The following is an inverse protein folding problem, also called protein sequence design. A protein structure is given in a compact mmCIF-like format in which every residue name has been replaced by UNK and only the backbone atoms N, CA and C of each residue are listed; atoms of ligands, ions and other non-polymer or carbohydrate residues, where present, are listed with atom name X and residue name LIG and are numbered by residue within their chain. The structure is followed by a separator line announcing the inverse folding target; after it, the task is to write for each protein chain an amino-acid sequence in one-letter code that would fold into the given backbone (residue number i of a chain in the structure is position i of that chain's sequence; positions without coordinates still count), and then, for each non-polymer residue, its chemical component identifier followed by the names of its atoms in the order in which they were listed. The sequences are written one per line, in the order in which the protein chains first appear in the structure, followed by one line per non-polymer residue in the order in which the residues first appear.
data_IF_225917257364
#
_entry.id   IF_225917257364
#
_cell.length_a   1.000
_cell.length_b   1.000
_cell.length_c   1.000
_cell.angle_alpha   90.00
_cell.angle_beta   90.00
_cell.angle_gamma   90.00
#
_symmetry.space_group_name_H-M   'P 1'
#
loop_
_entity.id
_entity.type
_entity.pdbx_description
1 polymer ?
#
# COMPACT_ATOMS: atom_id res chain seq x y z
N UNK A 1 7.69 29.02 8.03
CA UNK A 1 7.12 27.65 8.07
C UNK A 1 7.84 27.05 7.05
N UNK A 2 8.23 25.48 7.40
CA UNK A 2 8.59 25.12 6.33
C UNK A 2 7.56 24.69 5.23
N UNK A 3 7.59 25.00 4.24
CA UNK A 3 6.58 25.00 3.40
C UNK A 3 6.18 23.14 2.83
N UNK A 4 5.32 22.71 3.39
CA UNK A 4 5.13 21.32 3.13
C UNK A 4 4.34 21.00 1.46
N UNK A 5 4.68 20.49 0.75
CA UNK A 5 3.67 20.30 -0.07
C UNK A 5 2.03 18.75 0.19
N UNK A 6 2.94 18.21 1.24
CA UNK A 6 1.98 17.15 1.89
C UNK A 6 2.25 16.46 2.87
N UNK A 7 1.48 16.05 3.75
CA UNK A 7 1.42 15.63 4.90
C UNK A 7 1.11 14.02 4.59
N UNK A 8 1.85 13.09 5.13
CA UNK A 8 2.31 11.57 4.85
C UNK A 8 2.11 10.86 5.97
N UNK A 9 0.98 10.10 6.43
CA UNK A 9 0.71 9.32 7.33
C UNK A 9 0.64 7.78 7.10
N UNK A 10 1.62 7.14 7.59
CA UNK A 10 1.93 5.97 7.51
C UNK A 10 1.99 5.17 9.03
N UNK A 11 1.56 3.62 9.00
CA UNK A 11 2.05 2.83 10.25
C UNK A 11 1.00 1.41 9.64
N UNK A 12 1.63 0.40 10.32
CA UNK A 12 0.99 -0.88 10.30
C UNK A 12 -0.22 -0.98 10.31
N UNK A 13 -1.11 -2.16 9.52
CA UNK A 13 -2.47 -2.35 9.38
C UNK A 13 -3.06 -2.35 11.28
N UNK A 14 -4.04 -2.12 11.60
CA UNK A 14 -4.95 -1.81 12.45
C UNK A 14 -4.09 -0.65 13.61
N UNK A 15 -3.20 -0.19 13.06
CA UNK A 15 -2.53 1.30 13.40
C UNK A 15 -3.43 2.33 14.42
N UNK A 16 -4.53 2.05 13.20
CA UNK A 16 -5.40 3.46 13.98
C UNK A 16 -5.50 4.43 12.78
N UNK A 17 -4.21 4.58 11.89
CA UNK A 17 -3.72 5.64 11.01
C UNK A 17 -5.03 6.20 9.95
N UNK A 18 -5.89 5.61 9.51
CA UNK A 18 -7.15 6.03 8.64
C UNK A 18 -8.20 6.98 9.99
N UNK A 19 -9.22 6.66 10.84
CA UNK A 19 -9.39 7.36 11.95
C UNK A 19 -8.38 8.19 11.50
N UNK A 20 -7.20 8.88 11.95
CA UNK A 20 -6.53 10.01 12.35
C UNK A 20 -6.17 10.71 11.29
N UNK A 21 -6.05 10.39 10.03
CA UNK A 21 -5.88 10.82 8.81
C UNK A 21 -7.43 11.84 8.90
N UNK A 22 -7.88 10.44 8.83
CA UNK A 22 -9.54 11.80 8.21
C UNK A 22 -9.83 12.97 9.32
N UNK A 23 -9.47 13.10 10.89
CA UNK A 23 -9.94 13.77 11.66
C UNK A 23 -8.55 14.99 11.67
N UNK A 24 -7.21 14.81 11.01
CA UNK A 24 -6.49 15.59 10.36
C UNK A 24 -6.90 16.43 9.43
N UNK A 25 -7.44 15.55 8.06
CA UNK A 25 -8.04 16.46 6.99
C UNK A 25 -9.08 17.37 7.19
N UNK A 26 -10.13 16.66 7.81
CA UNK A 26 -11.28 17.89 8.00
C UNK A 26 -10.71 18.36 9.32
N UNK A 27 -9.70 18.68 10.35
CA UNK A 27 -9.15 19.77 10.85
C UNK A 27 -8.58 20.95 9.96
N UNK A 28 -7.93 20.45 9.18
CA UNK A 28 -6.86 21.20 8.16
C UNK A 28 -7.73 21.63 7.10
N UNK A 29 -8.72 20.92 6.65
CA UNK A 29 -10.19 21.79 5.80
C UNK A 29 -9.02 21.01 4.90
N UNK A 30 -9.10 19.61 4.23
CA UNK A 30 -8.01 18.98 2.79
C UNK A 30 -8.72 17.85 3.02
N UNK A 31 -7.92 16.92 1.63
CA UNK A 31 -8.84 15.74 1.14
C UNK A 31 -7.35 14.55 1.77
N UNK A 32 -8.11 13.66 1.69
CA UNK A 32 -7.01 12.75 1.82
C UNK A 32 -7.08 12.12 0.36
N UNK A 33 -5.79 11.31 0.44
CA UNK A 33 -5.04 10.48 -0.87
C UNK A 33 -4.84 9.12 -0.54
N UNK A 34 -5.44 7.64 -0.42
CA UNK A 34 -5.14 6.43 -0.29
C UNK A 34 -3.82 6.00 -0.09
N UNK A 35 -3.03 5.65 -0.21
CA UNK A 35 -1.62 5.09 -0.26
C UNK A 35 -1.55 3.21 0.28
N UNK A 36 -2.55 2.82 -0.07
CA UNK A 36 -3.41 1.52 0.47
C UNK A 36 -3.33 0.37 -1.35
N UNK A 37 -2.71 -0.11 -1.32
CA UNK A 37 -2.66 -0.97 -3.11
C UNK A 37 -3.94 -1.83 -2.63
N UNK A 38 -4.66 -2.07 -2.39
CA UNK A 38 -5.71 -2.75 -1.64
C UNK A 38 -7.11 -2.49 -1.94
N UNK A 39 -6.92 -1.11 -1.47
CA UNK A 39 -8.34 -0.39 -1.02
C UNK A 39 -8.82 0.46 -2.70
N UNK A 40 -7.86 0.25 -3.26
CA UNK A 40 -8.55 0.86 -4.92
C UNK A 40 -8.96 0.33 -5.90
N UNK A 41 -9.86 -1.38 -5.41
CA UNK A 41 -10.43 -2.12 -6.05
C UNK A 41 -11.48 -1.69 -5.72
N UNK A 42 -12.53 -1.88 -6.41
CA UNK A 42 -14.25 -1.58 -6.29
C UNK A 42 -14.85 -3.06 -5.81
N UNK A 43 -15.87 -2.96 -4.62
CA UNK A 43 -16.20 -4.29 -4.39
C UNK A 43 -15.64 -4.81 -4.08
N UNK A 44 -14.41 -4.57 -3.34
CA UNK A 44 -13.43 -5.08 -2.35
C UNK A 44 -13.37 -4.65 -0.86
N UNK A 45 -14.13 -4.77 -0.09
CA UNK A 45 -14.05 -4.15 1.20
C UNK A 45 -13.67 -4.30 2.47
N UNK A 46 -14.50 -5.47 2.74
CA UNK A 46 -14.17 -6.16 4.13
C UNK A 46 -12.77 -6.95 3.84
N UNK A 47 -12.46 -7.99 2.71
CA UNK A 47 -11.24 -8.14 2.93
C UNK A 47 -10.00 -7.10 2.52
N UNK A 48 -10.04 -6.12 2.22
CA UNK A 48 -8.78 -4.97 2.02
C UNK A 48 -8.98 -3.75 2.94
N UNK A 49 -10.05 -4.21 4.13
CA UNK A 49 -10.12 -3.09 5.07
C UNK A 49 -10.66 -1.47 4.71
N UNK A 50 -10.98 -1.69 3.63
CA UNK A 50 -11.94 -0.29 3.95
C UNK A 50 -13.16 -0.13 4.40
N UNK A 51 -12.33 0.44 5.17
CA UNK A 51 -13.31 1.25 6.44
C UNK A 51 -13.90 2.44 6.26
N UNK A 52 -15.25 2.41 4.90
CA UNK A 52 -15.42 3.71 4.51
C UNK A 52 -16.06 5.21 5.58
N UNK A 53 -16.29 4.37 6.79
CA UNK A 53 -17.04 4.88 7.96
C UNK A 53 -16.12 5.62 8.58
N UNK A 54 -14.48 5.36 8.51
CA UNK A 54 -13.39 5.82 9.44
C UNK A 54 -13.34 7.30 8.04
N UNK A 55 -13.85 7.62 6.99
CA UNK A 55 -13.72 9.07 6.21
C UNK A 55 -15.11 9.91 6.80
N UNK A 56 -15.63 9.61 7.57
CA UNK A 56 -16.84 10.18 8.36
C UNK A 56 -16.12 11.19 9.68
N UNK A 57 -15.90 12.50 9.37
CA UNK A 57 -15.74 12.59 11.13
C UNK A 57 -16.93 14.06 11.13
N UNK A 58 -17.61 14.08 12.48
CA UNK A 58 -19.07 14.86 13.19
C UNK A 58 -19.74 14.79 11.95
N UNK A 59 -20.24 13.63 11.65
CA UNK A 59 -21.02 13.40 10.16
C UNK A 59 -21.04 13.85 8.84
N UNK A 60 -19.83 14.67 8.92
CA UNK A 60 -19.32 15.21 7.62
C UNK A 60 -18.33 14.02 7.10
N UNK A 61 -18.77 13.67 5.63
CA UNK A 61 -17.63 12.93 4.81
C UNK A 61 -16.10 13.44 4.25
N UNK A 62 -14.86 13.12 4.50
CA UNK A 62 -13.89 13.97 4.09
C UNK A 62 -13.51 13.48 2.60
N UNK A 63 -13.32 13.87 1.97
CA UNK A 63 -13.05 13.64 0.47
C UNK A 63 -11.94 13.29 0.35
N UNK A 64 -11.90 11.66 -0.20
CA UNK A 64 -10.51 10.94 -0.14
C UNK A 64 -10.24 10.40 -1.87
N UNK A 65 -9.16 10.24 -2.32
CA UNK A 65 -8.76 10.03 -3.51
C UNK A 65 -8.48 8.56 -3.95
N UNK A 66 -8.14 8.19 -4.94
CA UNK A 66 -7.37 6.67 -5.22
C UNK A 66 -8.17 5.41 -4.24
N UNK A 67 -9.41 5.48 -3.72
CA UNK A 67 -10.37 4.18 -3.49
C UNK A 67 -10.97 4.26 -4.14
N UNK A 68 -11.51 2.75 -4.88
CA UNK A 68 -12.56 2.20 -5.67
C UNK A 68 -12.37 2.90 -7.10
N UNK A 69 -11.36 2.68 -7.81
CA UNK A 69 -10.45 3.52 -8.99
C UNK A 69 -10.52 2.23 -9.83
N UNK A 70 -10.57 0.88 -9.44
CA UNK A 70 -10.15 -0.20 -10.51
C UNK A 70 -11.28 -1.34 -10.45
N UNK A 71 -11.51 -1.78 -11.16
CA UNK A 71 -12.29 -3.51 -11.46
C UNK A 71 -11.69 -4.17 -10.72
N UNK A 72 -11.89 -5.20 -10.27
CA UNK A 72 -11.41 -6.61 -9.72
C UNK A 72 -11.31 -7.06 -11.04
N UNK A 73 -10.62 -8.01 -10.83
CA UNK A 73 -9.46 -8.62 -12.45
C UNK A 73 -8.51 -7.55 -12.86
N UNK A 74 -8.60 -6.57 -12.61
CA UNK A 74 -7.35 -5.38 -13.07
C UNK A 74 -6.03 -5.66 -12.03
N UNK A 75 -5.06 -5.68 -12.90
CA UNK A 75 -3.71 -5.41 -11.97
C UNK A 75 -2.80 -4.05 -12.03
N UNK A 76 -3.74 -2.93 -10.82
CA UNK A 76 -2.92 -2.29 -10.69
C UNK A 76 -1.85 -2.10 -10.24
N UNK A 77 -0.98 -1.24 -10.49
CA UNK A 77 0.62 -1.58 -10.43
C UNK A 77 1.63 -0.03 -10.02
N UNK A 78 2.68 -0.06 -9.67
CA UNK A 78 3.18 1.54 -8.89
C UNK A 78 3.03 2.08 -9.73
N UNK A 79 3.47 1.91 -11.06
CA UNK A 79 3.68 3.19 -11.85
C UNK A 79 2.30 3.63 -12.29
N UNK A 80 1.32 3.16 -12.40
CA UNK A 80 -0.68 3.76 -12.55
C UNK A 80 -0.40 4.61 -11.30
N UNK A 81 -0.35 3.69 -10.19
CA UNK A 81 -0.13 4.63 -9.06
C UNK A 81 0.24 6.12 -8.79
N UNK A 82 1.94 6.20 -9.08
CA UNK A 82 2.13 7.15 -9.24
C UNK A 82 1.75 8.08 -9.88
N UNK A 83 1.32 7.99 -11.14
CA UNK A 83 0.72 8.76 -12.23
C UNK A 83 -0.30 9.14 -11.84
N UNK A 84 -1.94 8.24 -10.95
CA UNK A 84 -2.64 8.77 -10.55
C UNK A 84 -2.48 9.69 -8.83
N UNK A 85 -1.79 9.28 -8.20
CA UNK A 85 -1.07 9.84 -7.07
C UNK A 85 -1.20 11.95 -7.85
N UNK A 86 -0.43 12.18 -8.85
CA UNK A 86 0.14 12.94 -9.08
C UNK A 86 -1.00 13.51 -9.69
N UNK A 87 -2.20 13.49 -10.30
CA UNK A 87 -3.22 13.86 -10.82
C UNK A 87 -4.02 14.46 -9.85
N UNK A 88 -4.31 13.25 -8.45
CA UNK A 88 -4.78 13.82 -7.03
C UNK A 88 -4.23 14.64 -6.83
N UNK A 89 -3.13 14.92 -6.10
CA UNK A 89 -2.15 16.07 -5.73
C UNK A 89 -2.09 17.17 -6.47
N UNK A 90 -2.35 17.41 -8.06
CA UNK A 90 -2.61 18.53 -8.36
C UNK A 90 -3.70 19.28 -8.15
N UNK A 91 -4.67 18.06 -8.40
CA UNK A 91 -6.16 18.58 -8.03
C UNK A 91 -6.56 19.21 -6.77
N UNK A 92 -5.84 18.69 -5.47
CA UNK A 92 -5.17 19.27 -4.13
C UNK A 92 -5.07 20.41 -4.10
N UNK A 93 -3.71 20.83 -4.90
CA UNK A 93 -2.86 21.90 -4.69
C UNK A 93 -3.52 23.45 -5.34
N UNK A 94 -4.42 23.10 -6.48
CA UNK A 94 -5.46 23.94 -6.97
C UNK A 94 -6.47 24.22 -6.64
N UNK A 95 -6.92 23.45 -5.46
CA UNK A 95 -7.88 24.27 -4.49
C UNK A 95 -6.86 24.64 -3.32
N UNK A 96 -5.73 25.31 -3.35
CA UNK A 96 -4.89 25.70 -2.28
C UNK A 96 -5.06 25.07 -1.19
N UNK A 97 -5.30 23.25 -1.16
CA UNK A 97 -5.30 22.13 0.46
C UNK A 97 -3.59 21.86 0.37
N UNK A 98 -3.56 21.86 1.43
CA UNK A 98 -2.34 20.64 1.70
C UNK A 98 -2.99 19.11 1.80
N UNK A 99 -2.53 18.02 1.12
CA UNK A 99 -3.31 16.68 1.40
C UNK A 99 -2.56 15.96 2.00
N UNK A 100 -3.41 15.25 2.30
CA UNK A 100 -3.14 13.83 3.51
C UNK A 100 -3.02 12.60 2.53
N UNK A 101 -1.95 12.64 2.81
CA UNK A 101 -1.74 10.99 2.06
C UNK A 101 -1.57 9.99 3.38
N UNK A 102 -2.61 8.98 3.08
CA UNK A 102 -2.77 7.77 4.16
C UNK A 102 -2.31 6.34 3.81
N UNK A 103 -1.70 5.27 4.32
CA UNK A 103 -1.96 4.23 3.69
C UNK A 103 -0.45 3.50 4.71
N UNK A 104 -0.85 2.00 4.49
CA UNK A 104 0.47 0.78 4.42
C UNK A 104 1.16 0.46 3.33
N UNK A 105 0.92 0.83 2.06
CA UNK A 105 1.88 0.25 1.41
C UNK A 105 2.71 0.72 0.69
N UNK A 106 3.91 0.53 1.70
CA UNK A 106 5.01 1.26 1.82
C UNK A 106 5.97 1.58 0.23
N UNK A 107 5.53 0.50 -0.80
CA UNK A 107 6.48 0.52 -1.93
C UNK A 107 5.88 2.07 -2.74
N UNK A 108 4.44 2.72 -2.12
CA UNK A 108 3.58 3.26 -2.61
C UNK A 108 3.69 4.77 -1.93
N UNK A 109 4.29 4.74 -1.40
CA UNK A 109 4.15 6.08 -0.09
C UNK A 109 6.01 6.34 -0.56
N UNK A 110 6.37 4.97 -0.75
CA UNK A 110 8.19 5.69 -1.15
C UNK A 110 8.26 5.88 -2.54
N UNK A 111 7.57 5.15 -4.06
CA UNK A 111 7.50 6.12 -5.02
C UNK A 111 7.34 7.29 -4.94
N UNK A 112 6.08 7.65 -4.62
CA UNK A 112 5.89 9.35 -4.20
C UNK A 112 6.54 10.27 -3.73
N UNK A 113 7.14 9.91 -2.12
CA UNK A 113 8.19 10.54 -1.03
C UNK A 113 9.08 11.15 -2.01
N UNK A 114 10.04 9.94 -2.42
CA UNK A 114 11.03 9.80 -3.43
C UNK A 114 11.27 10.54 -4.73
N UNK A 115 10.28 10.56 -5.31
CA UNK A 115 10.12 10.56 -6.55
C UNK A 115 10.56 9.72 -7.39
N UNK A 116 10.18 8.27 -7.30
CA UNK A 116 11.01 7.31 -8.10
C UNK A 116 10.75 7.45 -9.58
N UNK A 117 11.52 7.20 -10.45
CA UNK A 117 11.40 7.46 -11.79
C UNK A 117 11.35 5.71 -12.25
N UNK A 118 9.65 5.96 -12.17
CA UNK A 118 9.26 4.87 -13.29
C UNK A 118 8.36 5.13 -14.43
N UNK A 119 8.67 4.06 -15.32
CA UNK A 119 7.87 3.85 -16.42
C UNK A 119 7.23 2.76 -17.23
N UNK A 120 6.34 2.88 -17.81
CA UNK A 120 5.36 2.09 -18.22
C UNK A 120 6.21 0.37 -19.01
N UNK A 121 6.86 -0.03 -18.23
CA UNK A 121 7.62 -1.14 -18.93
C UNK A 121 6.54 -2.27 -19.55
N UNK A 122 6.01 -2.57 -20.62
CA UNK A 122 5.40 -3.86 -21.22
C UNK A 122 6.26 -5.13 -20.63
N UNK A 123 5.22 -5.94 -21.09
CA UNK A 123 5.76 -7.54 -20.91
C UNK A 123 6.47 -7.93 -21.99
N UNK A 124 7.15 -8.47 -21.76
CA UNK A 124 8.26 -9.15 -22.79
C UNK A 124 8.41 -10.96 -23.19
N UNK A 125 7.75 -11.36 -24.01
CA UNK A 125 7.36 -12.51 -23.68
C UNK A 125 8.61 -13.65 -24.13
N UNK A 126 9.54 -12.66 -25.36
CA UNK A 126 10.97 -13.34 -25.51
C UNK A 126 11.64 -13.25 -24.72
N UNK A 127 11.62 -12.28 -24.23
CA UNK A 127 12.53 -12.59 -22.61
C UNK A 127 12.21 -13.30 -21.58
N UNK A 128 10.93 -13.60 -21.45
CA UNK A 128 10.32 -13.94 -20.34
C UNK A 128 10.45 -15.66 -20.74
N UNK A 129 10.33 -16.19 -21.88
CA UNK A 129 10.51 -17.51 -22.81
C UNK A 129 12.20 -18.01 -22.75
N UNK A 130 13.03 -16.72 -23.01
CA UNK A 130 14.47 -17.28 -22.65
C UNK A 130 14.92 -17.49 -21.34
N UNK A 131 14.42 -16.97 -20.35
CA UNK A 131 14.70 -16.72 -18.88
C UNK A 131 14.01 -18.13 -18.00
N UNK A 132 12.83 -18.62 -18.60
CA UNK A 132 11.92 -19.69 -17.71
C UNK A 132 12.93 -20.47 -17.35
N UNK A 133 13.77 -20.97 -17.83
CA UNK A 133 14.33 -22.59 -17.60
C UNK A 133 15.19 -22.09 -16.16
N UNK A 134 15.66 -20.60 -16.22
CA UNK A 134 17.10 -20.29 -15.26
C UNK A 134 16.82 -20.62 -13.88
N UNK A 135 17.32 -20.85 -13.33
CA UNK A 135 17.54 -21.06 -11.98
C UNK A 135 17.72 -19.45 -10.94
N UNK A 136 16.99 -19.18 -10.18
CA UNK A 136 17.00 -18.25 -9.63
C UNK A 136 18.14 -17.71 -9.25
N UNK A 137 19.34 -18.23 -9.38
CA UNK A 137 20.95 -17.62 -8.99
C UNK A 137 21.62 -16.87 -9.75
N UNK A 138 21.11 -18.01 -11.15
CA UNK A 138 21.04 -17.45 -12.52
C UNK A 138 20.79 -16.21 -12.84
N UNK A 139 19.55 -16.30 -12.53
CA UNK A 139 18.54 -15.01 -13.00
C UNK A 139 19.10 -13.77 -11.78
N UNK A 140 19.71 -14.34 -10.38
CA UNK A 140 20.34 -12.86 -9.78
C UNK A 140 21.21 -12.50 -10.60
N UNK A 141 22.09 -13.00 -10.91
CA UNK A 141 23.54 -12.89 -11.12
C UNK A 141 23.16 -12.19 -12.87
N UNK A 142 22.41 -12.36 -13.49
CA UNK A 142 21.85 -11.68 -14.80
C UNK A 142 21.46 -10.33 -14.03
N UNK A 143 20.28 -9.89 -12.79
CA UNK A 143 20.41 -8.92 -12.51
C UNK A 143 21.33 -7.85 -11.79
N UNK A 144 22.55 -8.65 -11.66
CA UNK A 144 23.75 -7.87 -10.53
C UNK A 144 24.44 -7.06 -12.07
N UNK A 145 24.16 -7.79 -13.61
CA UNK A 145 24.71 -7.22 -14.53
C UNK A 145 24.27 -5.60 -14.73
N UNK A 146 22.79 -5.82 -14.40
CA UNK A 146 22.36 -4.42 -14.66
C UNK A 146 22.28 -3.09 -13.70
N UNK A 147 22.00 -3.67 -12.50
CA UNK A 147 22.46 -3.03 -11.24
C UNK A 147 22.90 -3.72 -9.56
N UNK A 148 23.21 -2.35 -8.82
CA UNK A 148 23.24 -3.55 -7.30
C UNK A 148 22.03 -3.84 -6.88
N UNK A 149 22.18 -4.91 -6.26
CA UNK A 149 20.86 -5.59 -5.53
C UNK A 149 21.28 -4.90 -4.08
N UNK A 150 20.20 -4.07 -4.17
CA UNK A 150 20.30 -2.82 -2.62
C UNK A 150 18.99 -3.39 -1.80
N UNK A 151 18.22 -4.56 -1.66
CA UNK A 151 17.27 -5.79 -1.46
C UNK A 151 17.22 -6.83 -1.84
N UNK A 152 16.79 -7.83 -1.29
CA UNK A 152 16.00 -9.40 -1.85
C UNK A 152 15.19 -9.40 -1.92
N UNK A 153 13.78 -8.78 -2.26
CA UNK A 153 13.04 -8.10 -2.85
C UNK A 153 12.62 -9.09 -4.07
N UNK A 154 13.60 -8.44 -5.40
CA UNK A 154 14.22 -8.77 -6.50
C UNK A 154 14.19 -10.05 -7.07
N UNK A 155 14.95 -10.60 -5.73
CA UNK A 155 15.98 -11.45 -6.43
C UNK A 155 14.36 -13.05 -5.30
N UNK A 156 13.28 -12.77 -4.50
CA UNK A 156 13.09 -13.51 -3.96
C UNK A 156 12.15 -15.17 -4.37
N UNK A 157 11.76 -14.61 -5.86
CA UNK A 157 11.37 -15.80 -6.04
C UNK A 157 11.54 -15.29 -8.27
N UNK A 158 11.83 -16.04 -8.66
CA UNK A 158 12.02 -16.42 -9.98
C UNK A 158 11.06 -15.53 -10.83
N UNK A 159 10.44 -15.24 -10.74
CA UNK A 159 9.05 -14.50 -11.04
C UNK A 159 9.32 -13.13 -11.33
N UNK A 160 10.07 -13.04 -9.93
CA UNK A 160 10.71 -11.57 -9.64
C UNK A 160 11.72 -11.12 -10.21
N UNK A 161 12.55 -12.08 -9.98
CA UNK A 161 14.03 -11.70 -10.84
C UNK A 161 13.28 -11.72 -12.48
N UNK A 162 12.85 -12.16 -13.30
CA UNK A 162 12.24 -12.18 -14.56
C UNK A 162 12.07 -10.72 -14.53
N UNK A 163 11.18 -10.44 -13.80
CA UNK A 163 10.11 -9.01 -14.03
C UNK A 163 11.10 -7.80 -13.63
N UNK A 164 12.00 -7.68 -12.73
CA UNK A 164 13.10 -7.15 -12.64
C UNK A 164 14.39 -7.01 -13.27
N UNK A 165 14.62 -7.88 -14.33
CA UNK A 165 15.82 -7.72 -15.34
C UNK A 165 14.63 -7.24 -16.67
N UNK A 166 13.47 -7.50 -16.81
CA UNK A 166 12.89 -7.01 -17.83
C UNK A 166 12.68 -5.55 -17.55
N UNK A 167 12.67 -5.14 -16.45
CA UNK A 167 12.70 -3.74 -16.10
C UNK A 167 14.05 -2.95 -16.20
N UNK A 168 15.04 -3.69 -16.42
CA UNK A 168 16.15 -3.27 -16.22
C UNK A 168 16.76 -3.27 -17.64
N UNK A 169 16.70 -4.20 -18.15
CA UNK A 169 16.51 -4.05 -20.14
C UNK A 169 16.21 -3.02 -20.83
N UNK A 170 15.04 -3.06 -20.53
CA UNK A 170 13.72 -1.99 -20.93
C UNK A 170 14.43 -0.58 -20.63
N UNK A 171 14.68 -0.30 -19.56
CA UNK A 171 15.38 1.37 -19.15
C UNK A 171 16.91 1.34 -20.24
N UNK A 172 17.18 0.17 -19.86
CA UNK A 172 18.75 0.45 -20.76
C UNK A 172 18.71 0.70 -22.31
N UNK A 173 17.52 0.53 -22.49
CA UNK A 173 17.07 0.35 -24.24
C UNK A 173 16.01 2.15 -24.58
N UNK A 174 15.70 2.53 -23.44
CA UNK A 174 14.69 3.61 -23.33
C UNK A 174 15.25 4.63 -23.33
N UNK A 175 15.08 6.02 -24.20
CA UNK A 175 15.94 7.40 -23.88
C UNK A 175 15.09 7.80 -23.24
N UNK A 176 16.04 8.68 -21.91
CA UNK A 176 15.14 8.63 -20.69
C UNK A 176 14.71 10.18 -20.87
N UNK A 177 13.26 10.44 -20.94
CA UNK A 177 12.84 11.12 -20.39
C UNK A 177 12.58 12.13 -19.67
N UNK A 178 12.80 13.11 -19.73
CA UNK A 178 13.53 14.52 -18.57
C UNK A 178 12.38 14.48 -18.03
N UNK A 179 11.34 14.15 -17.67
CA UNK A 179 10.25 14.28 -16.67
C UNK A 179 10.85 14.03 -16.00
N UNK A 180 11.03 13.89 -14.69
CA UNK A 180 10.89 13.25 -13.75
C UNK A 180 10.15 13.10 -12.23
N UNK A 181 9.64 12.86 -11.71
CA UNK A 181 8.83 13.03 -11.17
C UNK A 181 8.73 14.19 -9.92
N UNK A 182 8.16 15.01 -9.62
CA UNK A 182 8.41 16.63 -8.70
C UNK A 182 8.96 15.67 -7.42
N UNK A 183 9.92 16.49 -7.13
CA UNK A 183 10.39 16.75 -5.46
C UNK A 183 9.40 17.07 -5.03
N UNK A 184 9.11 16.42 -3.86
CA UNK A 184 7.70 17.01 -2.37
C UNK A 184 8.55 17.17 -1.22
N UNK A 185 8.46 17.95 -0.87
CA UNK A 185 8.56 18.40 0.78
C UNK A 185 7.56 17.81 1.62
N UNK A 186 7.86 17.06 2.24
CA UNK A 186 6.61 16.06 2.83
C UNK A 186 7.03 15.65 4.34
N UNK A 187 6.01 16.42 4.85
CA UNK A 187 6.13 15.72 6.19
C UNK A 187 5.75 14.68 7.01
N UNK A 188 6.21 13.93 6.84
CA UNK A 188 6.00 12.39 7.66
C UNK A 188 5.92 11.92 8.98
N UNK A 189 4.63 11.59 9.18
CA UNK A 189 4.26 10.51 10.57
C UNK A 189 3.94 9.51 10.62
N UNK A 190 4.41 8.30 11.46
CA UNK A 190 4.51 7.65 11.56
C UNK A 190 3.79 7.11 12.77
N UNK A 191 2.18 6.00 12.56
CA UNK A 191 1.56 5.77 13.87
C UNK A 191 2.25 4.86 14.14
N UNK A 192 3.19 4.14 15.67
CA UNK A 192 3.52 3.48 15.77
C UNK A 192 2.70 2.93 17.14
N UNK A 193 2.66 1.62 16.90
CA UNK A 193 1.60 0.81 18.20
C UNK A 193 2.35 -0.24 18.55
N UNK A 194 2.32 -0.75 19.78
CA UNK A 194 2.83 -1.51 20.48
C UNK A 194 2.63 -3.12 19.95
N UNK A 195 3.57 -4.33 20.03
CA UNK A 195 3.24 -5.49 19.62
C UNK A 195 1.76 -6.36 19.65
N UNK A 196 1.72 -6.11 21.35
CA UNK A 196 0.61 -6.84 21.82
C UNK A 196 -0.89 -6.39 21.48
N UNK A 197 -0.77 -4.88 21.68
CA UNK A 197 -2.12 -4.78 21.21
C UNK A 197 -2.09 -4.60 19.77
N UNK A 198 -1.31 -4.71 18.92
CA UNK A 198 -1.92 -4.67 17.54
C UNK A 198 -1.86 -6.14 17.38
N UNK A 199 -1.36 -7.25 17.42
CA UNK A 199 -1.91 -8.45 17.72
C UNK A 199 -3.26 -8.79 18.06
N UNK A 200 -3.61 -7.83 19.37
CA UNK A 200 -5.39 -8.16 19.45
C UNK A 200 -5.84 -7.33 18.91
N UNK A 201 -5.85 -5.78 18.49
CA UNK A 201 -6.76 -5.12 16.99
C UNK A 201 -6.72 -6.46 16.11
N UNK A 202 -5.60 -6.73 15.59
CA UNK A 202 -5.76 -7.68 14.04
C UNK A 202 -6.81 -8.77 14.44
N UNK A 203 -6.39 -9.39 15.47
CA UNK A 203 -7.44 -10.81 15.72
C UNK A 203 -8.44 -10.22 15.96
N UNK A 204 -9.10 -9.79 16.80
CA UNK A 204 -10.39 -8.93 16.64
C UNK A 204 -11.19 -8.38 15.47
N UNK A 205 -10.31 -7.48 14.79
CA UNK A 205 -10.50 -7.01 13.37
C UNK A 205 -10.81 -8.49 12.92
N UNK A 206 -10.55 -9.17 12.63
CA UNK A 206 -10.36 -10.73 11.39
C UNK A 206 -12.02 -10.66 11.97
N UNK A 207 -11.60 -11.77 13.10
CA UNK A 207 -13.18 -11.94 13.92
C UNK A 207 -14.32 -11.28 13.18
N UNK A 208 -14.26 -9.72 13.46
CA UNK A 208 -15.18 -9.18 13.33
C UNK A 208 -15.72 -9.48 11.60
N UNK A 209 -14.73 -8.82 10.68
CA UNK A 209 -15.04 -9.05 9.64
C UNK A 209 -15.93 -10.31 8.94
N UNK A 210 -14.88 -11.28 9.47
CA UNK A 210 -16.06 -12.97 8.98
C UNK A 210 -17.80 -12.97 9.61
N UNK A 211 -17.91 -12.33 10.21
CA UNK A 211 -19.22 -11.88 11.12
C UNK A 211 -19.68 -11.28 10.36
N UNK A 212 -19.05 -10.07 9.74
CA UNK A 212 -19.73 -9.40 9.00
C UNK A 212 -20.05 -9.50 7.32
N UNK A 213 -19.04 -10.63 6.72
CA UNK A 213 -19.89 -11.31 5.72
C UNK A 213 -18.53 -11.18 4.53
N UNK A 214 -17.40 -11.21 5.20
CA UNK A 214 -16.52 -10.96 4.27
C UNK A 214 -16.00 -13.00 3.57
N UNK A 215 -16.48 -13.27 3.83
CA UNK A 215 -16.58 -15.21 3.41
C UNK A 215 -17.67 -14.54 1.72
N UNK A 216 -18.53 -14.07 2.26
CA UNK A 216 -19.29 -13.82 1.32
C UNK A 216 -19.13 -12.76 0.13
N UNK A 217 -18.35 -11.73 0.60
CA UNK A 217 -17.83 -10.98 -0.13
C UNK A 217 -17.06 -11.43 -1.17
N UNK A 218 -15.91 -12.84 -0.86
CA UNK A 218 -15.26 -13.51 -1.64
C UNK A 218 -16.11 -14.30 -2.44
N UNK A 219 -17.26 -15.00 -2.28
CA UNK A 219 -18.09 -16.23 -2.89
C UNK A 219 -18.61 -15.09 -4.11
N UNK A 220 -19.28 -13.54 -3.92
CA UNK A 220 -19.68 -13.26 -4.48
C UNK A 220 -19.00 -12.59 -5.95
N UNK A 221 -17.53 -12.14 -5.29
CA UNK A 221 -16.97 -11.90 -6.76
C UNK A 221 -16.26 -13.26 -7.46
N UNK A 222 -16.55 -14.68 -7.33
CA UNK A 222 -16.31 -16.02 -7.57
C UNK A 222 -17.36 -15.72 -8.48
N UNK A 223 -18.51 -15.90 -8.12
CA UNK A 223 -20.11 -15.95 -8.61
C UNK A 223 -20.23 -14.48 -10.03
N UNK A 224 -19.41 -13.90 -9.78
CA UNK A 224 -19.34 -12.36 -10.98
C UNK A 224 -18.43 -12.87 -12.11
N UNK A 225 -17.74 -14.20 -11.35
CA UNK A 225 -16.70 -14.51 -13.20
C UNK A 225 -14.98 -14.33 -12.32
N UNK A 226 -14.64 -13.79 -11.14
CA UNK A 226 -13.32 -12.85 -10.98
C UNK A 226 -12.96 -14.89 -10.59
N UNK A 227 -11.85 -14.75 -11.41
CA UNK A 227 -11.05 -16.39 -11.37
C UNK A 227 -10.26 -16.37 -10.10
N UNK A 228 -10.25 -17.60 -9.45
CA UNK A 228 -10.01 -17.65 -8.47
C UNK A 228 -8.38 -17.33 -7.93
N UNK A 229 -7.64 -17.98 -8.77
CA UNK A 229 -6.54 -17.41 -9.32
C UNK A 229 -5.80 -15.90 -9.17
N UNK A 230 -6.42 -14.77 -9.73
CA UNK A 230 -6.98 -13.54 -9.74
C UNK A 230 -7.07 -12.84 -8.26
N UNK A 231 -8.13 -13.78 -7.56
CA UNK A 231 -8.36 -13.53 -5.94
C UNK A 231 -7.18 -14.14 -5.54
N UNK A 232 -6.54 -15.07 -5.25
CA UNK A 232 -5.16 -14.90 -3.98
C UNK A 232 -4.16 -14.03 -4.30
N UNK A 233 -4.24 -13.36 -5.91
CA UNK A 233 -3.16 -11.91 -6.40
C UNK A 233 -3.72 -11.34 -5.36
N UNK A 234 -4.88 -10.39 -5.20
CA UNK A 234 -5.03 -9.53 -4.45
C UNK A 234 -5.11 -9.27 -2.76
N UNK A 235 -4.49 -10.03 -2.18
CA UNK A 235 -4.08 -10.02 -0.97
C UNK A 235 -4.36 -11.50 0.10
N UNK A 236 -3.73 -11.05 1.39
CA UNK A 236 -3.69 -12.14 2.45
C UNK A 236 -5.29 -12.67 2.44
N UNK A 237 -6.52 -11.68 2.60
CA UNK A 237 -7.63 -11.82 3.12
C UNK A 237 -8.48 -12.82 1.90
N UNK A 238 -8.01 -12.44 0.89
CA UNK A 238 -8.93 -12.60 -0.28
C UNK A 238 -7.81 -14.33 -1.15
N UNK A 239 -6.84 -14.40 -0.99
CA UNK A 239 -6.17 -15.92 -1.10
C UNK A 239 -6.51 -16.60 0.29
N UNK A 240 -6.64 -16.66 1.24
CA UNK A 240 -7.22 -17.58 2.53
C UNK A 240 -8.90 -17.90 2.12
N UNK A 241 -9.47 -16.90 1.95
CA UNK A 241 -11.07 -16.80 1.91
C UNK A 241 -11.12 -17.92 0.51
N UNK A 242 -10.89 -17.90 -0.43
CA UNK A 242 -10.42 -18.19 -1.94
C UNK A 242 -9.83 -19.42 -1.90
N UNK A 243 -9.15 -19.65 -0.85
CA UNK A 243 -8.66 -21.25 -0.96
C UNK A 243 -9.59 -22.33 -0.27
N UNK A 244 -10.16 -21.29 0.66
CA UNK A 244 -11.21 -22.30 1.45
C UNK A 244 -12.28 -22.31 0.18
N UNK A 245 -13.03 -21.76 0.17
CA UNK A 245 -14.41 -21.45 -0.95
C UNK A 245 -13.99 -22.89 -1.99
N UNK A 246 -12.88 -23.00 -2.33
CA UNK A 246 -12.62 -23.62 -3.15
C UNK A 246 -11.82 -24.92 -2.60
N UNK A 247 -12.20 -25.32 -1.36
CA UNK A 247 -11.93 -26.97 -1.23
C UNK A 247 -10.45 -26.95 -0.60
N UNK A 248 -9.41 -26.20 -0.99
CA UNK A 248 -7.89 -26.39 -0.45
C UNK A 248 -7.83 -26.37 0.97
N UNK A 249 -8.60 -25.41 1.80
CA UNK A 249 -8.23 -24.98 2.86
C UNK A 249 -9.58 -25.81 4.33
N UNK A 250 -9.63 -26.44 5.23
CA UNK A 250 -10.98 -26.12 5.73
C UNK A 250 -11.33 -24.84 6.68
N UNK A 251 -12.17 -24.42 7.40
CA UNK A 251 -11.95 -22.94 8.33
C UNK A 251 -11.40 -23.00 9.30
N UNK A 252 -11.21 -23.65 9.98
CA UNK A 252 -10.16 -23.60 11.05
C UNK A 252 -8.49 -23.56 10.30
N UNK A 253 -8.20 -24.06 8.95
CA UNK A 253 -6.57 -23.98 8.43
C UNK A 253 -6.54 -22.38 7.72
N UNK A 254 -7.95 -22.03 7.26
CA UNK A 254 -7.88 -20.74 6.64
C UNK A 254 -7.87 -19.73 7.60
N UNK A 255 -8.65 -19.74 8.49
CA UNK A 255 -8.24 -18.66 9.79
C UNK A 255 -7.11 -18.37 10.19
N UNK A 256 -6.92 -19.80 10.65
CA UNK A 256 -5.15 -19.54 11.64
C UNK A 256 -3.69 -19.06 10.56
N UNK A 257 -4.51 -19.95 9.48
CA UNK A 257 -3.47 -19.05 7.91
C UNK A 257 -3.14 -17.68 8.01
N UNK A 258 -4.88 -17.01 7.27
CA UNK A 258 -4.42 -15.90 7.51
C UNK A 258 -4.64 -15.20 8.68
N UNK A 259 -4.76 -15.13 10.09
CA UNK A 259 -4.10 -14.42 10.81
C UNK A 259 -2.76 -14.51 11.34
N UNK A 260 -1.98 -15.89 10.98
CA UNK A 260 -0.68 -15.49 10.85
C UNK A 260 -0.18 -14.88 9.55
N UNK A 261 -0.51 -14.91 8.49
CA UNK A 261 -0.07 -14.21 7.93
C UNK A 261 -0.51 -12.91 7.76
N UNK A 262 -1.29 -12.05 8.56
CA UNK A 262 -1.27 -10.57 8.99
C UNK A 262 -0.68 -10.07 9.64
N UNK A 263 -0.18 -10.49 10.68
CA UNK A 263 0.98 -10.32 11.51
C UNK A 263 2.04 -10.32 11.04
N UNK A 264 2.60 -11.54 9.87
CA UNK A 264 3.78 -11.10 9.83
C UNK A 264 3.51 -10.12 8.25
N UNK A 265 2.56 -9.82 7.75
CA UNK A 265 2.39 -8.60 7.17
C UNK A 265 2.45 -7.38 7.95
N UNK A 266 1.87 -6.90 8.74
CA UNK A 266 2.31 -6.04 9.92
C UNK A 266 3.63 -5.88 10.26
N UNK A 267 4.71 -6.76 10.63
CA UNK A 267 5.86 -6.95 10.84
C UNK A 267 6.96 -6.67 9.43
N UNK A 268 6.27 -6.61 8.35
CA UNK A 268 7.13 -6.76 7.18
C UNK A 268 6.65 -4.87 6.89
N UNK A 269 5.61 -4.30 6.86
CA UNK A 269 5.44 -2.77 7.22
C UNK A 269 6.19 -2.04 8.01
N UNK A 270 6.11 -2.49 9.18
CA UNK A 270 6.85 -1.68 10.07
C UNK A 270 8.51 -2.04 9.22
N UNK A 271 9.12 -3.18 9.30
CA UNK A 271 10.14 -3.49 8.29
C UNK A 271 10.62 -2.35 7.36
N UNK A 272 9.68 -2.18 6.67
CA UNK A 272 10.10 -1.51 5.53
C UNK A 272 9.72 -0.24 6.00
N UNK A 273 9.02 0.84 6.65
CA UNK A 273 9.19 2.17 7.71
C UNK A 273 10.24 2.17 7.98
N UNK A 274 11.15 1.49 9.13
CA UNK A 274 12.22 1.93 9.22
C UNK A 274 13.28 1.71 7.87
N UNK A 275 13.12 0.56 7.08
CA UNK A 275 14.31 0.75 5.93
C UNK A 275 14.24 2.25 5.15
N UNK A 276 12.66 2.79 5.45
CA UNK A 276 12.86 4.25 4.46
C UNK A 276 13.21 5.36 5.78
N UNK A 277 13.44 4.98 6.68
CA UNK A 277 14.57 5.90 7.38
C UNK A 277 16.20 5.99 7.40
N UNK A 278 16.31 4.41 7.46
CA UNK A 278 17.76 4.09 6.49
C UNK A 278 18.35 5.02 5.06
N UNK A 279 17.27 4.63 4.37
CA UNK A 279 17.12 5.48 3.44
C UNK A 279 17.15 7.07 3.34
N UNK A 280 16.85 7.78 4.50
CA UNK A 280 16.92 9.18 5.02
C UNK A 280 15.73 9.91 4.58
N UNK A 281 14.69 9.17 5.18
CA UNK A 281 13.59 9.69 5.30
C UNK A 281 12.83 9.91 6.69
N UNK A 282 12.97 11.28 7.10
CA UNK A 282 12.64 11.56 8.51
C UNK A 282 10.80 11.28 8.72
N UNK A 283 10.95 9.93 9.46
CA UNK A 283 9.83 10.23 10.24
C UNK A 283 9.15 10.88 11.86
N UNK A 284 8.06 10.80 11.89
CA UNK A 284 7.80 11.45 13.07
C UNK A 284 6.93 10.54 13.80
N UNK A 285 7.49 9.46 14.89
CA UNK A 285 6.70 8.75 15.16
C UNK A 285 6.08 8.85 16.53
N UNK A 286 4.96 8.99 16.36
CA UNK A 286 3.79 9.39 17.57
C UNK A 286 3.03 7.75 18.26
N UNK A 287 2.46 7.56 19.02
CA UNK A 287 1.99 6.23 19.49
C UNK A 287 0.30 6.39 19.30
N UNK A 288 0.04 5.21 18.73
CA UNK A 288 -1.42 5.03 18.37
C UNK A 288 -2.21 5.30 19.80
N UNK A 289 -1.97 5.17 20.95
CA UNK A 289 -2.78 5.58 22.20
C UNK A 289 -3.23 6.75 22.57
N UNK A 290 -2.51 7.54 21.69
CA UNK A 290 -2.52 9.11 22.45
C UNK A 290 -3.95 9.44 22.26
N UNK A 291 -4.91 10.25 22.66
CA UNK A 291 -6.45 10.66 22.39
C UNK A 291 -6.00 11.52 21.07
N UNK A 292 -7.09 11.69 20.19
CA UNK A 292 -7.04 12.04 18.87
C UNK A 292 -6.59 13.68 19.16
N UNK A 293 -7.05 14.17 20.08
CA UNK A 293 -6.65 16.15 20.21
C UNK A 293 -4.98 15.71 20.37
N UNK A 294 -4.50 15.18 20.88
CA UNK A 294 -3.08 15.18 20.78
C UNK A 294 -2.33 14.92 19.60
N UNK A 295 -2.88 14.19 19.20
CA UNK A 295 -2.09 13.40 17.80
C UNK A 295 -2.27 14.94 16.35
N UNK A 296 -3.32 15.35 16.79
CA UNK A 296 -3.83 16.58 15.70
C UNK A 296 -2.82 17.65 16.12
N UNK A 297 -2.85 18.22 17.71
CA UNK A 297 -1.69 19.32 17.89
C UNK A 297 -0.05 18.50 17.85
N UNK A 298 0.31 17.63 17.83
CA UNK A 298 1.55 16.90 17.42
C UNK A 298 2.04 17.55 15.91
N UNK A 299 0.66 16.73 14.61
CA UNK A 299 1.26 17.27 13.82
C UNK A 299 1.21 18.94 13.23
N UNK A 300 0.08 19.62 14.00
CA UNK A 300 0.56 21.35 14.21
C UNK A 300 1.86 21.78 14.01
N UNK A 301 2.17 21.15 15.28
CA UNK A 301 3.63 21.79 16.00
C UNK A 301 4.28 21.43 15.22
N UNK A 302 4.51 20.45 14.14
CA UNK A 302 5.72 20.25 13.35
C UNK A 302 5.46 20.61 11.75
N UNK A 303 4.11 21.27 11.99
CA UNK A 303 3.82 22.23 10.37
C UNK A 303 4.44 23.82 10.39
N UNK A 304 4.29 24.04 12.37
CA UNK A 304 4.48 25.59 11.94
C UNK A 304 6.20 25.11 12.39
N UNK A 305 7.09 24.62 12.59
CA UNK A 305 8.73 24.30 12.98
C UNK A 305 8.84 23.59 14.35
#
# INVERSE_FOLDING_TARGET
MPDYDLIAILGPTASGKTPFAAALAAELHTEIISADSRQIYRGMDLGTGKDLADYTVDGKQIPHHLIDIAAPGYKYNVFEYQRDFLNAYETNKQKGCLPVVCGGTGMYLESVLKGYRLLPVPENPELRTRLADKSLEELTDILKGYKSLHNTTDVDTAKRAIRAIEIEEYYAHTPVDERSFPQMNSLIIGVDIDRELRREKITRRLHQRLEEGMIDEVRLLIEQGIQPDDLIYYGLEYKYLTLYLIGKLTYEEMFTQLETAIHQFAKRQMTWFRGMERRGFTIHWMNARWPMEEKIAFVKKKLEG
#
